data_IF_455097389325
#
_entry.id   IF_455097389325
#
_cell.length_a   1.000
_cell.length_b   1.000
_cell.length_c   1.000
_cell.angle_alpha   90.00
_cell.angle_beta   90.00
_cell.angle_gamma   90.00
#
_symmetry.space_group_name_H-M   'P 1'
#
loop_
_entity.id
_entity.type
_entity.pdbx_description
1 polymer ?
#
# COMPACT_ATOMS: atom_id res chain seq x y z
N UNK A 1 3.22 -16.33 9.09
CA UNK A 1 2.29 -15.58 9.21
C UNK A 1 1.61 -15.16 7.87
N UNK A 2 0.21 -15.41 7.44
CA UNK A 2 -0.15 -14.80 5.82
C UNK A 2 -0.39 -13.59 6.97
N UNK A 3 -0.59 -12.31 5.57
CA UNK A 3 -0.52 -11.03 5.76
C UNK A 3 -1.06 -10.99 4.31
N UNK A 4 -2.37 -10.07 4.06
CA UNK A 4 -3.12 -9.29 3.09
C UNK A 4 -2.82 -8.13 3.01
N UNK A 5 -2.11 -7.46 1.97
CA UNK A 5 -2.07 -6.02 2.03
C UNK A 5 -2.85 -5.59 0.79
N UNK A 6 -3.83 -4.38 1.01
CA UNK A 6 -4.71 -3.71 -0.13
C UNK A 6 -4.27 -2.88 -0.63
N UNK A 7 -4.38 -2.79 -1.10
CA UNK A 7 -3.24 -2.19 -2.42
C UNK A 7 -1.70 -2.32 -2.50
N UNK A 8 -1.10 -2.06 -3.66
CA UNK A 8 0.08 -2.72 -4.13
C UNK A 8 0.67 -1.40 -5.10
N UNK A 9 0.83 0.12 -4.67
CA UNK A 9 1.44 1.02 -4.65
C UNK A 9 2.87 0.74 -4.50
N UNK A 10 3.71 2.09 -4.57
CA UNK A 10 4.86 2.19 -3.69
C UNK A 10 5.05 2.08 -2.29
N UNK A 11 4.34 2.21 -1.18
CA UNK A 11 4.31 2.27 -0.14
C UNK A 11 4.32 0.84 0.26
N UNK A 12 2.81 0.30 -0.44
CA UNK A 12 2.79 -1.14 0.03
C UNK A 12 4.16 -1.96 -0.79
N UNK A 13 4.17 -1.70 -1.86
CA UNK A 13 5.62 -1.82 -2.21
C UNK A 13 6.94 -1.83 -1.30
N UNK A 14 6.65 -0.90 -0.44
CA UNK A 14 8.28 -1.19 0.31
C UNK A 14 7.86 -2.02 1.67
N UNK A 15 6.57 -2.34 2.10
CA UNK A 15 6.01 -3.16 3.06
C UNK A 15 6.12 -4.67 2.77
N UNK A 16 5.90 -4.61 1.41
CA UNK A 16 5.35 -6.25 1.52
C UNK A 16 7.07 -6.52 1.17
N UNK A 17 8.09 -6.10 0.51
CA UNK A 17 9.53 -7.28 0.69
C UNK A 17 9.79 -7.47 1.91
N UNK A 18 9.66 -6.66 2.87
CA UNK A 18 10.00 -6.39 3.90
C UNK A 18 9.61 -7.54 4.49
N UNK A 19 8.32 -8.03 4.89
CA UNK A 19 7.31 -8.67 5.55
C UNK A 19 7.67 -10.22 4.80
N UNK A 20 8.04 -10.16 3.82
CA UNK A 20 8.31 -11.79 3.06
C UNK A 20 9.93 -12.33 3.30
N UNK A 21 10.89 -10.80 3.38
CA UNK A 21 11.63 -11.27 4.69
C UNK A 21 12.26 -11.42 5.89
N UNK A 22 10.60 -11.19 6.32
CA UNK A 22 10.48 -11.54 8.24
C UNK A 22 9.48 -13.03 7.96
N UNK A 23 9.53 -13.73 6.77
CA UNK A 23 8.78 -15.23 6.56
C UNK A 23 7.86 -15.06 6.67
N UNK A 24 6.69 -14.16 6.26
CA UNK A 24 5.33 -13.73 6.16
C UNK A 24 4.99 -14.28 4.54
N UNK A 25 4.62 -14.99 4.38
CA UNK A 25 3.51 -14.78 3.08
C UNK A 25 2.78 -13.97 2.62
N UNK A 26 2.70 -13.13 1.35
CA UNK A 26 2.03 -11.87 1.32
C UNK A 26 1.07 -12.28 -0.24
N UNK A 27 -0.09 -11.87 0.41
CA UNK A 27 -1.13 -11.49 -0.92
C UNK A 27 -1.52 -10.32 -0.88
N UNK A 28 -1.08 -9.14 -1.78
CA UNK A 28 -1.80 -7.73 -2.09
C UNK A 28 -3.14 -7.81 -3.23
N UNK A 29 -3.63 -7.03 -3.30
CA UNK A 29 -4.93 -6.60 -3.82
C UNK A 29 -4.69 -5.03 -4.59
N UNK A 30 -5.35 -4.88 -5.61
CA UNK A 30 -5.26 -3.61 -6.23
C UNK A 30 -6.76 -3.67 -6.81
N UNK A 31 -6.57 -2.00 -7.49
CA UNK A 31 -7.66 -1.94 -8.63
C UNK A 31 -7.19 -2.48 -10.06
N UNK A 32 -8.11 -2.91 -11.01
CA UNK A 32 -7.78 -2.95 -12.51
C UNK A 32 -7.09 -2.12 -13.32
N UNK A 33 -6.94 -0.69 -12.76
CA UNK A 33 -6.22 0.22 -13.38
C UNK A 33 -5.53 1.00 -12.33
N UNK A 34 -4.53 0.68 -12.00
CA UNK A 34 -3.47 1.12 -11.03
C UNK A 34 -3.73 2.56 -11.42
N UNK A 35 -3.37 3.19 -10.17
CA UNK A 35 -3.14 5.33 -10.35
C UNK A 35 -1.21 5.54 -10.11
N UNK A 36 -0.54 4.68 -10.07
CA UNK A 36 1.11 4.59 -9.27
C UNK A 36 1.51 5.37 -10.54
N UNK A 37 2.12 6.33 -10.03
CA UNK A 37 2.88 7.27 -11.03
C UNK A 37 4.35 6.41 -11.02
N UNK A 38 5.19 6.16 -9.67
CA UNK A 38 6.25 5.39 -9.43
C UNK A 38 6.54 3.93 -10.15
N UNK A 39 6.49 3.27 -10.84
CA UNK A 39 5.68 2.24 -11.84
C UNK A 39 7.28 1.12 -11.27
N UNK A 40 8.31 2.05 -11.14
CA UNK A 40 9.36 1.06 -10.87
C UNK A 40 9.42 0.16 -9.88
N UNK A 41 8.56 0.81 -9.01
CA UNK A 41 9.21 0.64 -7.43
C UNK A 41 7.62 0.13 -7.08
N UNK A 42 6.51 -0.08 -7.59
CA UNK A 42 5.58 -0.95 -7.38
C UNK A 42 4.85 -1.90 -7.86
N UNK A 43 4.39 -3.11 -6.97
CA UNK A 43 4.02 -3.95 -6.92
C UNK A 43 2.70 -4.27 -8.01
N UNK A 44 1.52 -2.48 -8.30
CA UNK A 44 0.74 -2.73 -8.92
C UNK A 44 0.78 -2.76 -10.83
N UNK A 45 2.34 -2.48 -10.96
CA UNK A 45 2.57 -2.66 -12.28
C UNK A 45 2.50 -4.30 -12.64
N UNK A 46 1.83 -5.03 -11.65
CA UNK A 46 2.24 -6.52 -11.90
C UNK A 46 0.63 -6.85 -12.55
N UNK A 47 -0.05 -5.73 -12.55
CA UNK A 47 -1.94 -5.67 -12.84
C UNK A 47 -1.33 -5.46 -14.56
N UNK A 48 -0.43 -4.51 -14.91
CA UNK A 48 -0.33 -4.29 -16.26
C UNK A 48 0.11 -5.21 -17.13
N UNK A 49 1.56 -5.66 -16.87
CA UNK A 49 2.23 -6.39 -17.50
C UNK A 49 2.33 -8.05 -17.26
N UNK A 50 1.50 -8.55 -15.99
CA UNK A 50 1.47 -9.39 -15.14
C UNK A 50 2.59 -9.89 -14.53
N UNK A 51 3.68 -9.71 -14.90
CA UNK A 51 5.16 -10.24 -13.70
C UNK A 51 5.70 -8.60 -13.63
N UNK A 52 6.31 -8.78 -12.18
CA UNK A 52 7.77 -7.21 -11.97
C UNK A 52 8.29 -7.54 -10.58
N UNK A 53 9.17 -7.65 -10.51
CA UNK A 53 10.02 -7.17 -9.61
C UNK A 53 10.60 -6.31 -8.71
N UNK A 54 10.46 -6.08 -7.68
CA UNK A 54 10.94 -5.03 -6.94
C UNK A 54 11.82 -5.43 -5.41
N UNK A 55 12.79 -4.55 -5.73
CA UNK A 55 13.25 -4.91 -4.50
C UNK A 55 13.43 -6.72 -3.82
N UNK A 56 13.90 -7.52 -4.72
CA UNK A 56 14.16 -8.54 -5.05
C UNK A 56 13.02 -9.90 -4.58
N UNK A 57 12.05 -9.30 -4.16
CA UNK A 57 10.49 -9.68 -4.45
C UNK A 57 10.00 -9.61 -5.70
N UNK A 58 9.39 -11.08 -6.26
CA UNK A 58 8.59 -10.88 -7.48
C UNK A 58 7.02 -10.87 -7.18
N UNK A 59 6.77 -9.70 -7.85
CA UNK A 59 5.12 -9.89 -7.70
C UNK A 59 4.49 -10.17 -9.42
N UNK A 60 3.41 -11.11 -8.71
CA UNK A 60 2.83 -12.00 -9.98
C UNK A 60 1.33 -11.42 -10.07
N UNK A 61 0.80 -11.37 -11.22
CA UNK A 61 -0.65 -10.63 -11.11
C UNK A 61 -1.04 -12.55 -10.97
N UNK A 62 -2.27 -12.48 -9.96
CA UNK A 62 -3.29 -13.65 -9.69
C UNK A 62 -4.51 -13.03 -10.69
N UNK A 63 -5.11 -14.32 -11.24
CA UNK A 63 -6.35 -14.67 -11.93
C UNK A 63 -7.68 -14.29 -11.20
N UNK A 64 -7.33 -15.35 -9.96
CA UNK A 64 -8.47 -15.57 -8.84
C UNK A 64 -7.50 -15.85 -7.88
N UNK A 65 -8.71 -16.65 -6.06
CA UNK A 65 -8.23 -16.15 -5.19
C UNK A 65 -7.05 -17.80 -5.38
N UNK A 66 -7.71 -18.42 -5.77
CA UNK A 66 -6.74 -19.89 -5.72
C UNK A 66 -5.52 -20.46 -6.38
N UNK A 67 -5.84 -19.45 -7.78
CA UNK A 67 -4.34 -18.84 -8.32
C UNK A 67 -2.91 -18.27 -7.53
N UNK A 68 -3.52 -17.11 -6.34
CA UNK A 68 -3.33 -16.27 -5.90
C UNK A 68 -2.62 -17.31 -4.53
N UNK A 69 -3.31 -18.32 -3.99
CA UNK A 69 -2.71 -19.02 -3.07
C UNK A 69 -1.53 -19.91 -3.77
N UNK A 70 -1.95 -20.60 -5.03
CA UNK A 70 -0.99 -21.40 -5.50
C UNK A 70 0.23 -20.67 -5.86
N UNK A 71 0.66 -19.42 -5.57
CA UNK A 71 1.48 -18.28 -6.26
C UNK A 71 2.32 -18.32 -4.84
N UNK A 72 1.35 -18.37 -3.67
CA UNK A 72 2.43 -18.36 -1.89
C UNK A 72 3.28 -19.21 -1.79
N UNK A 73 3.64 -20.56 -2.21
CA UNK A 73 4.48 -21.41 -2.12
C UNK A 73 5.74 -21.66 -3.39
N UNK A 74 5.92 -20.45 -4.04
CA UNK A 74 6.82 -19.64 -4.78
C UNK A 74 7.80 -19.12 -4.17
N UNK A 75 9.24 -18.93 -3.65
CA UNK A 75 10.35 -18.51 -2.59
C UNK A 75 9.99 -16.94 -2.97
N UNK A 76 9.89 -16.07 -2.31
CA UNK A 76 9.79 -14.45 -2.84
C UNK A 76 8.62 -13.86 -3.55
N UNK A 77 7.53 -14.89 -4.09
CA UNK A 77 6.73 -14.28 -4.77
C UNK A 77 5.62 -13.62 -4.06
N UNK A 78 5.02 -12.33 -4.61
CA UNK A 78 3.88 -11.76 -3.77
C UNK A 78 2.64 -11.88 -5.05
N UNK A 79 1.68 -12.25 -4.71
CA UNK A 79 0.45 -12.55 -5.84
C UNK A 79 -0.17 -11.07 -5.38
N UNK A 80 -0.55 -10.52 -7.00
CA UNK A 80 -1.73 -9.33 -7.01
C UNK A 80 -2.82 -9.84 -7.20
N UNK A 81 -3.65 -9.45 -6.61
CA UNK A 81 -5.27 -9.91 -7.49
C UNK A 81 -6.22 -8.68 -7.26
N UNK A 82 -6.46 -8.80 -8.76
CA UNK A 82 -7.48 -7.11 -8.54
C UNK A 82 -8.76 -7.62 -7.89
N UNK A 83 -8.54 -6.77 -6.70
CA UNK A 83 -9.83 -6.70 -5.97
C UNK A 83 -9.82 -5.68 -5.22
N UNK A 84 -10.56 -4.50 -5.50
CA UNK A 84 -10.57 -3.05 -4.88
C UNK A 84 -11.00 -3.19 -3.85
N UNK A 85 -11.94 -4.32 -3.69
CA UNK A 85 -12.81 -4.35 -2.21
C UNK A 85 -11.85 -4.72 -0.82
N UNK A 86 -10.90 -5.82 -1.48
CA UNK A 86 -10.31 -6.74 -0.35
C UNK A 86 -11.18 -7.23 -0.02
N UNK A 87 -12.41 -8.07 -1.02
CA UNK A 87 -13.40 -9.25 -0.66
C UNK A 87 -12.43 -10.21 -0.30
N UNK A 88 -11.35 -11.02 -0.53
CA UNK A 88 -10.55 -11.77 -0.91
C UNK A 88 -10.38 -12.35 0.62
N UNK A 89 -10.40 -11.56 1.75
CA UNK A 89 -10.30 -11.77 3.14
C UNK A 89 -10.91 -12.94 3.79
N UNK A 90 -12.12 -12.64 3.27
CA UNK A 90 -13.38 -13.86 4.10
C UNK A 90 -12.98 -15.43 3.40
N UNK A 91 -12.30 -15.10 1.99
CA UNK A 91 -11.77 -16.57 1.76
C UNK A 91 -10.57 -17.03 2.07
N UNK A 92 -9.75 -16.06 2.61
CA UNK A 92 -8.31 -16.68 2.66
C UNK A 92 -8.03 -16.61 4.06
N UNK A 93 -9.02 -15.75 4.90
CA UNK A 93 -9.16 -15.20 6.27
C UNK A 93 -7.28 -15.55 6.87
N UNK A 94 -6.98 -13.98 6.51
CA UNK A 94 -5.53 -13.61 6.70
C UNK A 94 -5.31 -13.59 8.21
N UNK A 95 -3.58 -13.99 8.77
CA UNK A 95 -3.46 -13.78 10.15
C UNK A 95 -3.42 -12.05 10.29
N UNK A 96 -2.90 -10.94 9.56
CA UNK A 96 -3.27 -9.68 9.33
C UNK A 96 -3.14 -8.93 8.07
N UNK A 97 -3.97 -8.14 8.08
CA UNK A 97 -4.62 -6.94 7.04
C UNK A 97 -3.88 -5.17 6.95
N UNK A 98 -2.90 -5.45 6.12
CA UNK A 98 -2.25 -3.87 6.21
C UNK A 98 -2.76 -3.17 4.82
N UNK A 99 -3.75 -1.94 5.21
CA UNK A 99 -4.75 -1.01 4.34
C UNK A 99 -3.08 0.03 3.93
N UNK A 100 -2.60 0.22 2.65
CA UNK A 100 -1.85 1.01 2.64
C UNK A 100 -2.30 1.64 1.19
N UNK A 101 -3.46 1.27 0.79
CA UNK A 101 -4.43 2.50 -0.53
C UNK A 101 -3.97 3.69 -0.68
N UNK A 102 -3.37 4.35 0.82
CA UNK A 102 -3.64 6.10 0.75
C UNK A 102 -4.66 6.89 0.54
N UNK A 103 -6.22 5.93 0.30
CA UNK A 103 -7.07 7.17 -0.35
C UNK A 103 -7.67 8.20 0.70
N UNK A 104 -6.50 8.66 1.39
CA UNK A 104 -6.87 9.83 2.99
C UNK A 104 -8.31 9.36 4.01
N UNK A 105 -8.91 8.30 3.23
CA UNK A 105 -10.15 8.35 3.67
C UNK A 105 -10.06 7.05 3.87
N UNK A 106 -10.85 5.86 4.90
CA UNK A 106 -11.36 4.71 4.86
C UNK A 106 -12.19 3.97 3.38
N UNK A 107 -11.73 3.02 3.12
CA UNK A 107 -12.50 2.85 2.33
C UNK A 107 -13.37 1.20 1.81
N UNK A 108 -13.55 1.35 3.78
CA UNK A 108 -14.32 0.38 4.20
C UNK A 108 -13.27 -1.13 4.79
N UNK A 109 -12.21 -0.49 5.10
CA UNK A 109 -11.26 -1.55 6.34
C UNK A 109 -11.78 -1.52 7.62
N UNK A 110 -11.72 -2.59 8.49
CA UNK A 110 -12.41 -2.81 9.51
C UNK A 110 -11.83 -3.71 10.34
N UNK A 111 -11.71 -4.02 11.61
CA UNK A 111 -11.02 -4.49 12.53
C UNK A 111 -11.24 -6.10 12.30
N UNK A 112 -12.71 -6.10 11.63
CA UNK A 112 -12.89 -7.64 11.87
C UNK A 112 -12.17 -8.36 10.54
N UNK A 113 -11.36 -7.59 9.38
CA UNK A 113 -11.10 -8.49 8.58
C UNK A 113 -9.94 -9.41 8.57
N UNK A 114 -9.18 -9.12 9.83
CA UNK A 114 -8.31 -10.27 10.32
C UNK A 114 -8.40 -10.00 11.57
N UNK A 115 -7.25 -10.97 12.83
CA UNK A 115 -7.02 -10.80 14.09
C UNK A 115 -5.68 -9.58 14.08
N UNK A 116 -4.86 -9.14 13.41
CA UNK A 116 -4.36 -7.76 13.14
C UNK A 116 -4.60 -6.87 12.02
N UNK A 117 -5.21 -6.01 12.05
CA UNK A 117 -5.34 -4.92 10.94
C UNK A 117 -4.84 -3.71 11.27
N UNK A 118 -3.87 -3.28 9.89
CA UNK A 118 -3.47 -1.80 9.95
C UNK A 118 -3.80 -1.23 8.70
N UNK A 119 -3.89 0.37 9.53
CA UNK A 119 -3.89 0.89 8.53
C UNK A 119 -3.05 2.15 8.22
N UNK A 120 -2.51 2.34 6.71
CA UNK A 120 -1.10 3.27 6.51
C UNK A 120 -1.47 4.53 6.47
N UNK A 121 -1.09 5.94 6.89
CA UNK A 121 -1.58 6.82 6.27
C UNK A 121 -3.11 7.14 6.75
N UNK A 122 -3.00 8.32 6.83
CA UNK A 122 -4.51 9.13 7.72
C UNK A 122 -5.66 8.72 6.59
N UNK A 123 -6.85 8.69 7.61
CA UNK A 123 -8.77 8.20 7.12
C UNK A 123 -8.98 7.08 7.87
N UNK A 124 -7.79 6.83 8.84
CA UNK A 124 -8.07 5.43 9.93
C UNK A 124 -8.01 5.88 11.03
N UNK A 125 -8.76 5.51 11.86
CA UNK A 125 -8.72 5.47 13.63
C UNK A 125 -8.56 4.40 14.28
N UNK A 126 -7.54 4.22 14.64
CA UNK A 126 -6.49 3.18 16.18
C UNK A 126 -8.44 2.53 16.76
N UNK A 127 -7.91 1.74 17.31
CA UNK A 127 -9.13 1.19 18.08
C UNK A 127 -10.71 1.49 17.49
N UNK A 128 -10.98 1.97 16.07
CA UNK A 128 -11.99 1.89 15.50
C UNK A 128 -11.95 1.44 14.26
N UNK A 129 -11.68 1.54 13.32
CA UNK A 129 -11.44 1.12 12.15
C UNK A 129 -10.23 0.27 11.59
N UNK A 130 -9.26 0.11 12.85
CA UNK A 130 -7.76 -1.18 12.43
C UNK A 130 -7.48 -0.74 14.13
N UNK A 131 -6.72 -1.75 14.19
CA UNK A 131 -5.96 -2.01 15.63
C UNK A 131 -4.59 -0.85 15.94
N UNK A 132 -4.16 -0.78 14.50
CA UNK A 132 -2.95 0.06 14.48
C UNK A 132 -2.99 1.02 13.29
N UNK A 133 -2.37 2.19 13.57
CA UNK A 133 -2.26 3.09 12.16
C UNK A 133 -0.85 3.56 12.21
N UNK A 134 0.15 3.89 11.18
CA UNK A 134 1.75 4.36 10.89
C UNK A 134 1.40 5.31 10.21
N UNK A 135 2.13 6.48 10.45
CA UNK A 135 2.14 7.30 9.92
C UNK A 135 3.07 7.64 9.07
N UNK A 136 2.88 8.28 8.09
CA UNK A 136 3.13 8.65 6.71
C UNK A 136 4.07 10.23 6.96
N UNK A 137 3.55 10.82 7.42
CA UNK A 137 3.89 12.54 7.08
C UNK A 137 5.65 12.22 6.98
N UNK A 138 6.16 13.32 6.30
CA UNK A 138 7.48 13.55 6.19
C UNK A 138 8.23 14.46 7.47
N UNK A 139 8.98 13.51 8.05
CA UNK A 139 9.67 14.48 9.68
C UNK A 139 9.66 13.50 10.53
N UNK A 140 9.99 13.78 11.80
CA UNK A 140 9.89 13.03 13.38
C UNK A 140 9.17 12.31 13.38
N UNK A 141 7.88 11.84 12.72
CA UNK A 141 6.91 11.16 13.48
C UNK A 141 6.90 10.21 12.19
N UNK A 142 7.60 9.84 11.14
CA UNK A 142 7.90 9.02 9.94
C UNK A 142 7.87 7.63 10.78
N UNK A 143 6.48 6.49 10.40
CA UNK A 143 6.68 5.10 10.99
C UNK A 143 5.79 5.62 12.31
N UNK A 144 5.72 6.25 12.77
CA UNK A 144 5.11 6.42 14.19
C UNK A 144 3.94 5.61 14.05
N UNK A 145 4.00 4.41 14.94
CA UNK A 145 2.53 3.49 15.49
C UNK A 145 1.77 3.87 16.22
N UNK A 146 0.18 4.44 16.08
CA UNK A 146 -0.66 4.71 16.51
C UNK A 146 -1.58 3.68 17.01
N UNK A 147 -1.75 3.25 18.31
CA UNK A 147 -2.39 2.17 18.94
C UNK A 147 -4.02 2.88 19.61
N UNK A 148 -4.11 4.14 19.34
CA UNK A 148 -5.21 5.08 19.64
C UNK A 148 -4.97 6.28 19.02
N UNK A 149 -6.40 6.90 18.04
CA UNK A 149 -6.45 7.73 17.49
C UNK A 149 -5.94 7.69 16.01
N UNK A 150 -5.85 8.73 15.52
CA UNK A 150 -5.35 8.52 13.54
C UNK A 150 -3.75 9.13 13.49
N UNK A 151 -3.58 9.02 12.18
CA UNK A 151 -1.85 9.45 12.08
C UNK A 151 -2.64 11.15 11.53
N UNK A 152 -1.65 11.92 11.15
CA UNK A 152 -1.78 13.52 10.76
C UNK A 152 -2.83 13.87 9.75
N UNK A 153 -3.38 14.50 9.71
CA UNK A 153 -4.44 14.76 8.48
C UNK A 153 -3.88 15.22 7.41
N UNK A 154 -3.83 15.10 6.60
CA UNK A 154 -3.35 15.29 4.90
C UNK A 154 -3.60 16.89 5.11
N UNK A 155 -2.84 17.59 4.94
CA UNK A 155 -3.32 19.32 4.66
C UNK A 155 -3.07 19.54 3.26
N UNK A 156 -2.98 18.27 2.25
CA UNK A 156 -2.47 18.61 0.63
C UNK A 156 -1.71 20.04 0.58
N UNK A 157 -0.90 20.36 1.51
CA UNK A 157 0.61 20.83 1.05
C UNK A 157 1.29 20.01 1.59
N UNK A 158 2.63 19.87 0.07
CA UNK A 158 3.52 19.11 0.59
C UNK A 158 4.64 19.98 1.77
N UNK A 159 5.08 18.75 2.69
CA UNK A 159 6.16 19.50 3.87
C UNK A 159 7.30 20.03 3.19
N UNK A 160 7.99 21.18 3.68
CA UNK A 160 9.06 21.54 3.86
C UNK A 160 10.16 20.93 3.55
N UNK A 161 10.78 21.30 2.50
CA UNK A 161 12.28 20.20 2.06
C UNK A 161 13.52 21.12 2.12
N UNK A 162 14.13 21.40 3.27
CA UNK A 162 15.18 22.40 2.97
C UNK A 162 14.64 23.73 3.55
N UNK A 163 13.30 24.00 4.48
CA UNK A 163 12.86 25.35 4.15
C UNK A 163 12.12 26.04 3.38
N UNK A 164 11.90 24.91 1.75
CA UNK A 164 11.26 25.19 0.45
C UNK A 164 10.04 24.17 0.32
N UNK A 165 8.64 25.23 0.25
CA UNK A 165 7.82 24.39 -0.06
C UNK A 165 7.54 23.46 -1.21
N UNK A 166 7.20 22.67 -1.28
CA UNK A 166 7.03 21.77 -2.82
C UNK A 166 6.28 21.92 -3.48
N UNK A 167 5.16 22.18 -3.25
CA UNK A 167 4.26 22.40 -3.83
C UNK A 167 4.14 23.17 -5.25
N UNK A 168 5.20 23.99 -6.22
CA UNK A 168 5.53 24.28 -6.93
C UNK A 168 5.72 23.45 -8.49
N UNK A 169 6.15 22.06 -7.63
CA UNK A 169 7.10 20.84 -8.49
C UNK A 169 5.29 20.26 -9.13
N UNK A 170 5.00 19.86 -8.24
CA UNK A 170 3.61 18.95 -8.19
C UNK A 170 2.39 19.29 -8.94
N UNK A 171 2.27 20.31 -8.98
CA UNK A 171 1.49 21.72 -9.78
C UNK A 171 1.86 21.66 -11.31
N UNK A 172 3.31 21.33 -11.57
CA UNK A 172 3.79 21.90 -13.24
C UNK A 172 3.65 19.71 -13.78
N UNK A 173 3.66 19.27 -13.42
CA UNK A 173 3.70 17.42 -13.00
C UNK A 173 2.22 17.34 -13.40
N UNK A 174 1.52 18.14 -13.10
CA UNK A 174 -0.22 17.77 -12.69
C UNK A 174 -0.77 18.08 -14.61
N UNK A 175 -0.27 19.57 -15.06
CA UNK A 175 -0.42 20.23 -16.26
C UNK A 175 -0.03 19.49 -17.72
N UNK A 176 0.94 19.05 -17.75
CA UNK A 176 1.09 18.32 -18.87
C UNK A 176 2.25 19.56 -19.33
N UNK A 177 2.52 20.76 -18.77
CA UNK A 177 3.70 21.78 -19.08
C UNK A 177 5.01 21.00 -19.30
N UNK A 178 5.70 21.62 -20.63
CA UNK A 178 6.96 21.31 -20.75
C UNK A 178 7.80 22.16 -20.15
N UNK A 179 8.98 21.59 -19.43
CA UNK A 179 9.72 22.18 -18.28
C UNK A 179 10.91 23.51 -19.09
N UNK A 180 10.11 24.67 -19.75
CA UNK A 180 11.60 25.13 -19.86
C UNK A 180 12.01 25.98 -18.80
N UNK A 181 13.94 25.46 -18.35
CA UNK A 181 14.48 25.79 -17.16
C UNK A 181 14.78 27.26 -17.88
N UNK A 182 14.85 28.04 -16.96
CA UNK A 182 15.54 29.17 -16.87
C UNK A 182 16.46 29.82 -15.67
#
# INVERSE_FOLDING_TARGET
MFAVIRGAGDIAGAIAPRLVRCGASVLMTEIEQPLTVRRTVAFSEAVRVGKVQVEGATAVRAQDVSHALGLLSGEGVVPVLVDPACACVKDVAPDAVVDAVLAKRNLGTSMDMAPIVVGVGPGFTAGVDCHAVVEIVRGHTLGRTHYEGSALSNTAVPGLVGGFAGGVLEAILHVGGTFSAR
#
